data_IF_832598699882
#
_entry.id   IF_832598699882
#
_cell.length_a   1.000
_cell.length_b   1.000
_cell.length_c   1.000
_cell.angle_alpha   90.00
_cell.angle_beta   90.00
_cell.angle_gamma   90.00
#
_symmetry.space_group_name_H-M   'P 1'
#
loop_
_entity.id
_entity.type
_entity.pdbx_description
1 polymer ?
#
# COMPACT_ATOMS: atom_id res chain seq x y z
N UNK A 1 -9.25 25.70 46.39
CA UNK A 1 -8.03 25.17 45.86
C UNK A 1 -8.56 24.98 44.35
N UNK A 2 -7.52 25.33 43.87
CA UNK A 2 -7.49 25.33 42.58
C UNK A 2 -6.63 24.67 41.88
N UNK A 3 -7.05 23.40 40.98
CA UNK A 3 -6.21 22.17 40.55
C UNK A 3 -5.00 22.86 40.02
N UNK A 4 -3.85 22.60 40.15
CA UNK A 4 -2.42 22.48 39.78
C UNK A 4 -2.67 22.47 38.30
N UNK A 5 -3.42 21.53 37.85
CA UNK A 5 -2.96 20.98 36.57
C UNK A 5 -4.30 22.05 35.70
N UNK A 6 -4.98 22.96 35.79
CA UNK A 6 -5.67 24.18 35.08
C UNK A 6 -5.03 25.16 35.63
N UNK A 7 -3.82 25.21 36.43
CA UNK A 7 -3.03 26.89 36.76
C UNK A 7 -1.57 26.28 35.42
N UNK A 8 -1.43 25.23 34.71
CA UNK A 8 -0.41 25.04 33.93
C UNK A 8 -0.16 25.93 33.03
N UNK A 9 0.99 26.73 32.52
CA UNK A 9 1.22 27.30 31.32
C UNK A 9 0.97 26.21 30.02
N UNK A 10 0.26 26.82 28.91
CA UNK A 10 0.85 25.77 27.92
C UNK A 10 2.19 26.33 27.18
N UNK A 11 3.34 24.75 27.29
CA UNK A 11 4.86 25.22 26.70
C UNK A 11 4.55 25.56 25.32
N UNK A 12 4.38 26.68 24.94
CA UNK A 12 4.58 27.38 23.31
C UNK A 12 6.66 26.86 22.90
N UNK A 13 6.18 25.59 22.73
CA UNK A 13 7.28 25.36 21.51
C UNK A 13 7.63 26.14 20.32
N UNK A 14 8.60 26.81 19.85
CA UNK A 14 8.97 27.43 18.60
C UNK A 14 8.19 26.28 17.64
N UNK A 15 7.89 26.75 16.30
CA UNK A 15 7.12 25.70 15.04
C UNK A 15 8.64 25.40 15.20
N UNK A 16 9.12 23.61 15.00
CA UNK A 16 10.37 22.97 14.64
C UNK A 16 9.75 22.90 12.72
N UNK A 17 10.41 23.69 11.95
CA UNK A 17 10.54 24.20 10.41
C UNK A 17 11.45 22.22 10.30
N UNK A 18 10.05 21.51 10.22
CA UNK A 18 11.01 19.69 9.77
C UNK A 18 11.30 20.32 7.80
N UNK A 19 12.38 19.93 7.83
CA UNK A 19 12.74 19.88 6.30
C UNK A 19 11.68 19.21 5.72
N UNK A 20 11.15 20.66 4.71
CA UNK A 20 9.97 20.08 3.45
C UNK A 20 10.62 18.51 2.80
N UNK A 21 12.15 18.26 2.81
CA UNK A 21 12.54 16.95 1.69
C UNK A 21 12.16 15.93 2.48
N UNK A 22 11.64 15.87 3.87
CA UNK A 22 11.81 14.69 4.47
C UNK A 22 10.46 14.17 4.22
N UNK A 23 9.42 14.69 3.76
CA UNK A 23 7.96 14.11 3.52
C UNK A 23 7.55 14.42 1.73
N UNK A 24 8.47 13.28 1.00
CA UNK A 24 7.52 13.73 -0.35
C UNK A 24 5.61 13.36 -0.03
N UNK A 25 4.98 14.03 -0.04
CA UNK A 25 3.67 13.58 -0.03
C UNK A 25 3.10 12.63 -1.05
N UNK A 26 3.39 11.34 -0.53
CA UNK A 26 3.10 10.55 -1.69
C UNK A 26 2.18 9.03 -0.72
N UNK A 27 1.08 9.34 -1.75
CA UNK A 27 0.12 8.23 -1.06
C UNK A 27 0.63 6.87 -1.37
N UNK A 28 0.16 5.92 -0.73
CA UNK A 28 0.75 4.42 -0.37
C UNK A 28 -0.29 4.07 -1.71
N UNK A 29 0.89 3.42 -2.38
CA UNK A 29 0.48 2.44 -3.32
C UNK A 29 0.70 3.63 -4.76
N UNK A 30 1.69 5.06 -4.42
CA UNK A 30 0.84 6.37 -5.59
C UNK A 30 2.21 5.39 -7.20
N UNK A 31 2.95 4.63 -6.55
CA UNK A 31 4.21 4.12 -7.40
C UNK A 31 3.83 2.55 -7.28
N UNK A 32 3.49 2.03 -7.72
CA UNK A 32 2.90 0.12 -7.66
C UNK A 32 4.02 -0.71 -8.49
N UNK A 33 4.84 -1.21 -8.13
CA UNK A 33 5.26 -2.65 -8.88
C UNK A 33 4.28 -3.77 -8.90
N UNK A 34 3.97 -4.39 -9.77
CA UNK A 34 3.48 -5.11 -10.06
C UNK A 34 4.34 -6.77 -10.35
N UNK A 35 4.05 -7.99 -9.76
CA UNK A 35 4.74 -9.00 -9.91
C UNK A 35 3.92 -10.50 -9.81
N UNK A 36 3.94 -11.28 -10.51
CA UNK A 36 3.22 -12.91 -10.57
C UNK A 36 3.53 -13.67 -10.01
N UNK A 37 3.48 -14.19 -8.96
CA UNK A 37 3.95 -15.67 -8.42
C UNK A 37 3.66 -16.59 -8.73
N UNK A 38 4.16 -17.70 -9.05
CA UNK A 38 3.44 -19.22 -9.56
C UNK A 38 3.52 -20.33 -8.62
N UNK A 39 3.26 -21.51 -9.33
CA UNK A 39 1.62 -21.89 -8.92
C UNK A 39 1.54 -22.17 -6.96
N UNK A 40 0.47 -21.74 -6.02
CA UNK A 40 0.18 -22.44 -5.18
C UNK A 40 -0.61 -23.88 -6.04
N UNK A 41 -0.31 -24.67 -5.14
CA UNK A 41 -1.44 -25.87 -5.26
C UNK A 41 -2.43 -26.01 -3.96
N UNK A 42 -3.81 -25.42 -4.47
CA UNK A 42 -4.94 -25.44 -3.26
C UNK A 42 -5.13 -27.01 -3.39
N UNK A 43 -5.47 -27.58 -2.30
CA UNK A 43 -5.99 -28.79 -2.42
C UNK A 43 -7.60 -28.76 -2.41
N UNK A 44 -8.08 -30.29 -3.70
CA UNK A 44 -7.43 -31.08 -3.90
C UNK A 44 -6.64 -31.13 -5.04
N UNK A 45 -6.52 -29.80 -5.74
CA UNK A 45 -5.74 -30.14 -7.42
C UNK A 45 -5.49 -28.97 -8.15
N UNK A 46 -5.81 -27.80 -7.34
CA UNK A 46 -6.09 -26.58 -8.28
C UNK A 46 -4.92 -25.95 -8.24
N UNK A 47 -4.65 -25.24 -9.35
CA UNK A 47 -3.42 -24.22 -9.25
C UNK A 47 -4.17 -22.85 -8.72
N UNK A 48 -3.14 -22.15 -8.28
CA UNK A 48 -3.94 -20.68 -8.18
C UNK A 48 -2.10 -19.96 -8.27
N UNK A 49 -2.42 -18.32 -8.78
CA UNK A 49 -1.06 -17.69 -8.33
C UNK A 49 -1.63 -16.22 -7.47
N UNK A 50 -0.74 -15.69 -7.41
CA UNK A 50 -0.46 -14.37 -6.30
C UNK A 50 -0.14 -13.30 -7.29
N UNK A 51 -0.96 -12.62 -7.44
CA UNK A 51 -0.38 -10.80 -7.43
C UNK A 51 0.15 -10.60 -6.78
N UNK A 52 1.23 -9.65 -6.98
CA UNK A 52 1.84 -9.07 -5.68
C UNK A 52 1.62 -7.16 -6.20
N UNK A 53 1.24 -6.45 -5.46
CA UNK A 53 1.12 -4.96 -5.64
C UNK A 53 2.03 -4.76 -4.50
N UNK A 54 3.47 -3.83 -4.88
CA UNK A 54 4.54 -3.88 -4.10
C UNK A 54 4.48 -1.99 -4.29
N UNK A 55 4.16 -1.46 -3.00
CA UNK A 55 4.59 0.15 -3.16
C UNK A 55 6.15 0.70 -3.25
N UNK A 56 6.25 0.89 -4.23
CA UNK A 56 7.83 1.67 -4.09
C UNK A 56 7.35 2.49 -2.84
N UNK A 57 7.11 3.44 -2.16
CA UNK A 57 7.45 4.34 -1.53
C UNK A 57 7.74 4.29 0.18
N UNK A 58 6.71 3.11 0.38
CA UNK A 58 6.02 2.69 1.61
C UNK A 58 6.70 1.15 2.08
N UNK A 59 7.54 0.59 0.81
CA UNK A 59 7.74 -0.75 0.71
C UNK A 59 6.40 -1.55 1.35
N UNK A 60 4.82 -1.34 1.09
CA UNK A 60 3.90 -1.97 1.39
C UNK A 60 3.58 -2.85 0.60
N UNK A 61 3.44 -4.22 0.33
CA UNK A 61 2.43 -5.24 0.01
C UNK A 61 1.29 -5.71 0.01
N UNK A 62 0.43 -5.62 -1.14
CA UNK A 62 -0.77 -6.26 -1.33
C UNK A 62 -0.91 -7.29 -1.79
N UNK A 63 -1.41 -8.26 -1.92
CA UNK A 63 -1.72 -9.49 -2.72
C UNK A 63 -3.14 -9.79 -2.59
N UNK A 64 -2.72 -10.39 -3.96
CA UNK A 64 -4.38 -10.94 -4.68
C UNK A 64 -4.10 -12.42 -5.41
N UNK A 65 -4.91 -12.99 -4.51
CA UNK A 65 -4.84 -14.76 -5.54
C UNK A 65 -5.40 -14.66 -6.86
N UNK A 66 -5.13 -15.37 -7.76
CA UNK A 66 -6.08 -15.80 -8.94
C UNK A 66 -5.86 -16.81 -9.60
N UNK A 67 -6.98 -17.37 -9.64
CA UNK A 67 -6.89 -18.99 -10.49
C UNK A 67 -6.68 -19.61 -11.83
N UNK A 68 -6.33 -18.16 -12.50
CA UNK A 68 -6.07 -18.20 -14.01
C UNK A 68 -4.63 -17.35 -14.15
N UNK A 69 -4.03 -17.36 -15.14
CA UNK A 69 -2.53 -16.35 -15.93
C UNK A 69 -3.27 -15.31 -17.07
N UNK A 70 -4.60 -15.15 -16.43
CA UNK A 70 -5.28 -15.01 -18.01
C UNK A 70 -5.77 -13.25 -17.81
N UNK A 71 -5.79 -12.36 -18.96
CA UNK A 71 -5.74 -10.63 -18.34
C UNK A 71 -6.75 -10.46 -17.94
N UNK A 72 -8.18 -11.48 -18.34
CA UNK A 72 -9.30 -11.53 -17.11
C UNK A 72 -9.18 -11.47 -15.86
N UNK A 73 -8.22 -12.58 -15.25
CA UNK A 73 -8.30 -12.92 -14.12
C UNK A 73 -7.37 -11.40 -13.31
N UNK A 74 -6.09 -11.28 -14.08
CA UNK A 74 -5.62 -10.28 -13.53
C UNK A 74 -6.29 -8.80 -13.77
N UNK A 75 -7.39 -8.25 -14.73
CA UNK A 75 -7.33 -7.09 -14.44
C UNK A 75 -8.92 -7.61 -13.35
N UNK A 76 -9.04 -8.03 -12.82
CA UNK A 76 -10.37 -8.41 -11.77
C UNK A 76 -9.66 -8.10 -10.61
N UNK A 77 -8.24 -8.74 -10.41
CA UNK A 77 -7.11 -8.39 -9.27
C UNK A 77 -6.93 -6.98 -8.97
N UNK A 78 -6.52 -6.63 -10.55
CA UNK A 78 -6.49 -4.71 -10.38
C UNK A 78 -7.46 -4.14 -10.33
N UNK A 79 -8.98 -4.18 -10.13
CA UNK A 79 -10.03 -3.92 -10.06
C UNK A 79 -10.29 -3.97 -8.16
N UNK A 80 -9.82 -4.83 -7.60
CA UNK A 80 -10.11 -5.10 -6.13
C UNK A 80 -8.73 -4.71 -5.71
N UNK A 81 -7.57 -4.55 -5.92
CA UNK A 81 -6.31 -3.37 -5.83
C UNK A 81 -7.12 -2.21 -5.55
N UNK A 82 -7.75 -1.71 -6.43
CA UNK A 82 -8.02 -0.26 -7.10
C UNK A 82 -9.16 0.06 -6.24
N UNK A 83 -10.08 -0.61 -5.39
CA UNK A 83 -11.10 -0.51 -5.03
C UNK A 83 -10.46 -0.86 -3.40
N UNK A 84 -9.41 -1.27 -3.22
CA UNK A 84 -9.15 -1.51 -1.27
C UNK A 84 -8.14 -0.33 -1.50
N UNK A 85 -7.24 0.06 -2.02
CA UNK A 85 -6.09 0.60 -1.88
C UNK A 85 -6.00 2.24 -2.68
N UNK A 86 -6.88 2.43 -3.70
CA UNK A 86 -7.08 3.34 -4.75
C UNK A 86 -6.40 3.39 -5.74
N UNK A 87 -6.51 4.25 -7.07
CA UNK A 87 -5.80 3.91 -8.24
C UNK A 87 -4.20 4.47 -8.04
N UNK A 88 -3.32 3.78 -8.20
CA UNK A 88 -1.99 4.31 -8.62
C UNK A 88 -1.71 5.27 -9.66
N UNK A 89 -1.04 5.94 -9.47
CA UNK A 89 -0.47 6.78 -10.38
C UNK A 89 0.42 6.50 -11.76
N UNK A 90 1.33 5.72 -11.24
CA UNK A 90 2.51 5.13 -11.87
C UNK A 90 2.34 3.33 -11.55
N UNK A 91 2.27 2.87 -12.42
CA UNK A 91 2.44 1.13 -12.38
C UNK A 91 3.38 0.57 -13.19
N UNK A 92 4.65 -0.57 -12.68
CA UNK A 92 5.55 -0.67 -13.06
C UNK A 92 5.22 -2.27 -12.51
N UNK A 93 5.40 -2.48 -13.99
CA UNK A 93 5.46 -4.93 -14.57
C UNK A 93 7.02 -5.26 -14.75
N UNK A 94 6.91 -6.11 -13.78
CA UNK A 94 8.16 -6.82 -13.63
C UNK A 94 8.48 -7.79 -15.24
N UNK A 95 8.96 -7.75 -16.04
CA UNK A 95 8.73 -8.72 -17.23
C UNK A 95 9.73 -9.59 -17.29
#
# INVERSE_FOLDING_TARGET
MVCKRFAAKSLTAPPIHLPLDRFRESSVFEITGIDLCGPLFIKPKAKAWMVLFTCAVYRAIHLEVVTSLSTEAFIQSLRRFIARRGRPTTIVASG
#
